data_IF_530285491896
#
_entry.id   IF_530285491896
#
_cell.length_a   1.000
_cell.length_b   1.000
_cell.length_c   1.000
_cell.angle_alpha   90.00
_cell.angle_beta   90.00
_cell.angle_gamma   90.00
#
_symmetry.space_group_name_H-M   'P 1'
#
loop_
_entity.id
_entity.type
_entity.pdbx_description
1 polymer ?
#
# COMPACT_ATOMS: atom_id res chain seq x y z
N UNK A 1 -76.09 -22.01 -13.56
CA UNK A 1 -74.71 -21.60 -13.12
C UNK A 1 -74.83 -20.51 -13.99
N UNK A 2 -75.23 -19.27 -13.31
CA UNK A 2 -74.97 -17.90 -14.47
C UNK A 2 -73.94 -16.88 -13.73
N UNK A 3 -72.97 -16.32 -14.58
CA UNK A 3 -71.87 -15.58 -14.57
C UNK A 3 -72.56 -14.36 -13.96
N UNK A 4 -71.52 -13.84 -12.81
CA UNK A 4 -70.98 -12.23 -12.32
C UNK A 4 -71.00 -11.87 -13.37
N UNK A 5 -72.09 -10.99 -13.29
CA UNK A 5 -71.75 -9.47 -14.27
C UNK A 5 -70.97 -8.63 -13.75
N UNK A 6 -69.77 -7.98 -13.76
CA UNK A 6 -69.33 -6.68 -13.80
C UNK A 6 -70.22 -5.43 -13.83
N UNK A 7 -71.79 -5.30 -13.75
CA UNK A 7 -71.87 -4.07 -13.62
C UNK A 7 -72.54 -3.21 -12.28
N UNK A 8 -71.44 -3.99 -11.84
CA UNK A 8 -71.65 -2.90 -10.53
C UNK A 8 -70.96 -1.56 -10.20
N UNK A 9 -70.17 -0.83 -11.34
CA UNK A 9 -70.01 0.38 -10.79
C UNK A 9 -71.22 1.80 -11.25
N UNK A 10 -71.88 1.99 -10.27
CA UNK A 10 -72.98 2.91 -9.87
C UNK A 10 -72.24 4.18 -10.50
N UNK A 11 -72.01 4.94 -11.24
CA UNK A 11 -71.44 6.06 -12.32
C UNK A 11 -72.53 7.12 -11.77
N UNK A 12 -72.39 7.36 -10.04
CA UNK A 12 -73.79 8.73 -9.85
C UNK A 12 -72.99 9.86 -11.04
N UNK A 13 -73.46 10.23 -12.12
CA UNK A 13 -72.75 11.38 -12.45
C UNK A 13 -73.86 12.39 -11.91
N UNK A 14 -72.88 12.80 -10.66
CA UNK A 14 -73.55 14.66 -9.83
C UNK A 14 -72.80 15.49 -10.70
N UNK A 15 -74.01 16.29 -11.31
CA UNK A 15 -73.23 18.00 -11.91
C UNK A 15 -72.41 18.45 -11.00
N UNK A 16 -71.85 18.85 -10.46
CA UNK A 16 -71.39 20.28 -9.32
C UNK A 16 -71.41 20.94 -9.90
N UNK A 17 -72.21 22.25 -10.16
CA UNK A 17 -72.14 23.00 -10.05
C UNK A 17 -70.80 24.25 -10.03
N UNK A 18 -70.34 25.15 -11.49
CA UNK A 18 -69.39 25.89 -11.92
C UNK A 18 -68.73 26.40 -10.85
N UNK A 19 -69.74 27.11 -9.65
CA UNK A 19 -69.10 27.95 -8.53
C UNK A 19 -68.30 27.24 -7.54
N UNK A 20 -68.59 26.05 -7.42
CA UNK A 20 -68.15 24.97 -6.04
C UNK A 20 -66.95 23.90 -6.54
N UNK A 21 -66.37 24.52 -8.08
CA UNK A 21 -65.00 23.95 -8.60
C UNK A 21 -64.05 24.82 -8.91
N UNK A 22 -62.94 24.50 -7.88
CA UNK A 22 -61.71 25.73 -8.11
C UNK A 22 -61.22 25.01 -9.56
N UNK A 23 -61.28 25.65 -10.59
CA UNK A 23 -60.79 25.44 -11.91
C UNK A 23 -59.48 26.52 -11.85
N UNK A 24 -58.66 25.93 -12.18
CA UNK A 24 -57.37 26.94 -12.65
C UNK A 24 -57.44 27.67 -13.46
N UNK A 25 -57.57 29.01 -13.14
CA UNK A 25 -57.62 30.31 -14.07
C UNK A 25 -56.41 29.29 -15.30
N UNK A 26 -57.50 29.63 -16.50
CA UNK A 26 -57.10 29.41 -17.88
C UNK A 26 -55.81 30.48 -18.36
N UNK A 27 -54.42 29.78 -18.12
CA UNK A 27 -53.26 30.63 -18.42
C UNK A 27 -52.88 30.27 -19.69
N UNK A 28 -51.88 30.29 -20.20
CA UNK A 28 -51.62 29.80 -21.52
C UNK A 28 -50.70 28.94 -21.15
N UNK A 29 -50.65 27.51 -21.32
CA UNK A 29 -50.13 26.54 -20.49
C UNK A 29 -49.07 26.38 -21.84
N UNK A 30 -47.31 26.27 -21.49
CA UNK A 30 -46.84 25.90 -22.46
C UNK A 30 -46.98 24.12 -23.36
N UNK A 31 -46.52 24.57 -24.27
CA UNK A 31 -46.91 23.19 -24.89
C UNK A 31 -45.64 21.64 -24.45
N UNK A 32 -46.27 20.89 -23.77
CA UNK A 32 -45.86 20.17 -22.97
C UNK A 32 -44.61 19.22 -23.71
N UNK A 33 -45.17 19.10 -24.98
CA UNK A 33 -43.63 18.30 -26.31
C UNK A 33 -42.86 18.91 -26.25
N UNK A 34 -42.72 20.51 -26.02
CA UNK A 34 -41.86 21.01 -26.21
C UNK A 34 -41.22 21.58 -25.14
N UNK A 35 -41.94 21.73 -23.70
CA UNK A 35 -40.74 21.08 -22.76
C UNK A 35 -40.10 19.92 -22.41
N UNK A 36 -40.77 19.26 -22.67
CA UNK A 36 -40.34 17.59 -22.67
C UNK A 36 -38.92 17.46 -23.51
N UNK A 37 -39.00 17.72 -25.15
CA UNK A 37 -38.02 17.65 -25.71
C UNK A 37 -36.70 18.73 -25.06
N UNK A 38 -36.78 19.68 -24.59
CA UNK A 38 -35.85 20.52 -24.02
C UNK A 38 -35.35 19.30 -22.82
N UNK A 39 -36.34 19.17 -21.70
CA UNK A 39 -35.79 18.10 -20.61
C UNK A 39 -35.15 16.96 -21.09
N UNK A 40 -35.35 16.36 -22.26
CA UNK A 40 -34.59 15.27 -22.66
C UNK A 40 -33.16 15.53 -23.60
N UNK A 41 -32.89 16.68 -23.93
CA UNK A 41 -31.57 16.91 -24.49
C UNK A 41 -31.06 17.20 -23.04
N UNK A 42 -31.40 17.91 -22.50
CA UNK A 42 -30.72 18.16 -20.50
C UNK A 42 -29.98 16.91 -20.50
N UNK A 43 -31.21 15.90 -20.20
CA UNK A 43 -30.86 14.53 -19.53
C UNK A 43 -29.99 13.74 -20.49
N UNK A 44 -29.49 14.18 -21.86
CA UNK A 44 -28.83 13.47 -22.71
C UNK A 44 -27.53 13.91 -22.21
N UNK A 45 -27.32 15.27 -22.35
CA UNK A 45 -26.39 16.08 -21.99
C UNK A 45 -24.98 15.37 -20.36
N UNK A 46 -26.25 15.56 -19.03
CA UNK A 46 -25.93 15.07 -18.12
C UNK A 46 -25.52 13.54 -18.15
N UNK A 47 -26.15 12.67 -19.20
CA UNK A 47 -25.46 11.50 -19.49
C UNK A 47 -24.34 11.33 -19.51
N UNK A 48 -24.06 11.80 -21.07
CA UNK A 48 -22.71 12.13 -21.47
C UNK A 48 -21.51 12.22 -20.94
N UNK A 49 -21.96 13.17 -19.70
CA UNK A 49 -21.00 14.13 -18.48
C UNK A 49 -20.81 12.88 -17.96
N UNK A 50 -22.05 12.33 -17.15
CA UNK A 50 -21.50 11.20 -15.89
C UNK A 50 -20.75 10.13 -16.66
N UNK A 51 -20.85 9.75 -17.93
CA UNK A 51 -19.96 8.61 -18.74
C UNK A 51 -18.99 9.16 -18.80
N UNK A 52 -18.60 10.40 -19.03
CA UNK A 52 -17.50 10.70 -19.22
C UNK A 52 -16.63 10.75 -17.85
N UNK A 53 -16.94 11.55 -16.88
CA UNK A 53 -16.57 11.22 -15.22
C UNK A 53 -16.62 9.71 -14.59
N UNK A 54 -17.25 9.39 -15.08
CA UNK A 54 -16.90 7.98 -15.15
C UNK A 54 -15.75 7.18 -15.89
N UNK A 55 -15.66 7.46 -16.33
CA UNK A 55 -14.24 6.99 -17.24
C UNK A 55 -13.09 7.59 -16.88
N UNK A 56 -12.86 9.13 -16.44
CA UNK A 56 -11.66 9.00 -15.89
C UNK A 56 -11.70 8.68 -14.69
N UNK A 57 -12.94 8.14 -14.12
CA UNK A 57 -12.46 8.12 -12.50
C UNK A 57 -11.89 6.51 -12.98
N UNK A 58 -12.22 5.34 -13.60
CA UNK A 58 -11.97 4.50 -13.88
C UNK A 58 -10.37 4.46 -14.62
N UNK A 59 -9.62 5.34 -15.36
CA UNK A 59 -8.60 5.59 -15.59
C UNK A 59 -7.46 6.40 -14.43
N UNK A 60 -8.12 7.34 -13.42
CA UNK A 60 -7.32 7.89 -12.63
C UNK A 60 -7.31 6.61 -11.32
N UNK A 61 -8.11 5.47 -11.13
CA UNK A 61 -8.17 4.34 -10.17
C UNK A 61 -7.17 3.51 -10.77
N UNK A 62 -7.11 3.28 -12.36
CA UNK A 62 -5.99 2.56 -13.14
C UNK A 62 -4.42 3.04 -12.72
N UNK A 63 -4.12 4.15 -13.13
CA UNK A 63 -3.21 4.57 -12.46
C UNK A 63 -2.85 4.35 -11.40
N UNK A 64 -3.30 5.01 -10.54
CA UNK A 64 -3.23 4.90 -8.63
C UNK A 64 -2.66 3.37 -8.74
N UNK A 65 -3.77 2.44 -9.02
CA UNK A 65 -3.08 1.11 -8.98
C UNK A 65 -2.25 0.67 -9.43
N UNK A 66 -1.70 0.96 -10.77
CA UNK A 66 -0.23 0.33 -11.23
C UNK A 66 0.76 1.16 -10.84
N UNK A 67 0.77 2.48 -10.06
CA UNK A 67 1.69 3.19 -9.71
C UNK A 67 1.90 2.59 -7.94
N UNK A 68 0.79 2.30 -7.35
CA UNK A 68 1.51 1.79 -6.40
C UNK A 68 1.85 0.16 -6.80
N UNK A 69 1.31 -0.71 -7.41
CA UNK A 69 2.06 -1.85 -7.53
C UNK A 69 3.29 -1.90 -7.74
N UNK A 70 3.79 -1.02 -9.04
CA UNK A 70 5.42 -1.06 -9.64
C UNK A 70 5.62 -0.33 -8.10
N UNK A 71 5.59 0.61 -6.92
CA UNK A 71 6.33 0.81 -5.60
C UNK A 71 6.43 -0.48 -4.90
N UNK A 72 5.01 -0.90 -5.05
CA UNK A 72 5.60 -2.34 -4.05
C UNK A 72 6.33 -3.58 -4.34
N UNK A 73 6.39 -3.18 -5.99
CA UNK A 73 7.40 -4.34 -6.52
C UNK A 73 9.04 -3.65 -6.18
N UNK A 74 8.82 -2.65 -6.24
CA UNK A 74 10.54 -1.82 -6.24
C UNK A 74 11.19 -2.22 -4.61
N UNK A 75 9.92 -2.06 -3.87
CA UNK A 75 10.45 -2.21 -2.39
C UNK A 75 11.04 -3.78 -2.39
N UNK A 76 10.12 -4.77 -2.62
CA UNK A 76 10.50 -6.43 -2.76
C UNK A 76 11.93 -6.15 -3.68
N UNK A 77 11.86 -6.00 -5.12
CA UNK A 77 13.13 -6.03 -5.18
C UNK A 77 14.63 -5.42 -4.55
N UNK A 78 14.32 -4.01 -3.93
CA UNK A 78 14.98 -3.48 -3.32
C UNK A 78 15.50 -4.20 -2.01
N UNK A 79 15.26 -4.75 -0.96
CA UNK A 79 14.94 -5.97 -0.03
C UNK A 79 15.66 -7.07 -0.32
N UNK A 80 15.47 -7.70 -1.71
CA UNK A 80 15.58 -8.60 -2.24
C UNK A 80 17.19 -8.46 -2.31
N UNK A 81 17.55 -7.36 -3.10
CA UNK A 81 19.24 -6.79 -3.27
C UNK A 81 19.72 -7.15 -2.35
N UNK A 82 19.09 -6.24 -0.96
CA UNK A 82 20.03 -6.10 0.24
C UNK A 82 20.40 -7.45 0.73
N UNK A 83 19.58 -8.31 0.53
CA UNK A 83 19.84 -9.82 1.42
C UNK A 83 20.59 -10.10 0.62
N UNK A 84 20.51 -10.12 -0.85
CA UNK A 84 22.14 -10.95 -1.55
C UNK A 84 23.41 -10.60 -1.73
N UNK A 85 23.24 -8.48 -1.23
CA UNK A 85 24.23 -8.26 -1.30
C UNK A 85 25.28 -8.81 0.58
N UNK A 86 23.85 -8.39 1.73
CA UNK A 86 24.57 -8.99 3.18
C UNK A 86 24.99 -10.25 2.81
N UNK A 87 24.52 -11.31 2.04
CA UNK A 87 25.19 -12.77 1.63
C UNK A 87 26.44 -12.75 1.48
N UNK A 88 26.72 -12.02 0.12
CA UNK A 88 28.03 -12.14 -0.75
C UNK A 88 29.24 -11.27 0.38
N UNK A 89 28.35 -10.29 1.37
CA UNK A 89 29.74 -9.75 1.95
C UNK A 89 30.11 -10.51 3.02
N UNK A 90 29.26 -11.21 3.62
CA UNK A 90 29.55 -12.58 4.91
C UNK A 90 30.35 -13.49 4.31
N UNK A 91 29.96 -14.07 2.71
CA UNK A 91 31.20 -15.12 2.33
C UNK A 91 32.19 -14.34 2.08
N UNK A 92 32.74 -13.38 1.19
CA UNK A 92 33.38 -12.77 1.34
C UNK A 92 34.20 -12.35 2.58
N UNK A 93 33.71 -11.56 3.77
CA UNK A 93 34.62 -11.87 4.88
C UNK A 93 34.77 -12.89 5.72
N UNK A 94 33.98 -14.45 5.15
CA UNK A 94 34.20 -15.71 6.23
C UNK A 94 35.72 -16.21 4.95
N UNK A 95 35.62 -15.75 4.20
CA UNK A 95 36.91 -16.37 2.97
C UNK A 95 38.34 -15.23 3.25
N UNK A 96 37.90 -13.95 3.65
CA UNK A 96 39.32 -13.01 4.49
C UNK A 96 39.91 -13.80 5.35
N UNK A 97 38.77 -13.98 6.24
CA UNK A 97 38.71 -14.64 7.90
C UNK A 97 39.87 -16.21 7.59
N UNK A 98 39.41 -16.70 6.36
CA UNK A 98 39.85 -18.22 6.03
C UNK A 98 41.52 -18.18 5.83
N UNK A 99 41.47 -16.63 5.14
CA UNK A 99 43.07 -16.43 4.48
C UNK A 99 43.93 -16.15 5.79
N UNK A 100 43.26 -15.07 6.20
CA UNK A 100 44.16 -14.77 7.09
C UNK A 100 44.85 -15.94 8.17
N UNK A 101 44.04 -17.11 8.74
CA UNK A 101 44.24 -17.59 9.48
C UNK A 101 44.77 -18.75 8.94
N UNK A 102 45.34 -18.79 7.84
CA UNK A 102 46.60 -19.46 7.12
C UNK A 102 47.80 -18.61 6.78
N UNK A 103 47.35 -17.34 7.23
CA UNK A 103 48.38 -16.16 6.70
C UNK A 103 50.32 -16.75 7.91
N UNK A 104 51.40 -17.17 7.78
CA UNK A 104 51.89 -17.63 8.41
C UNK A 104 52.61 -16.19 9.64
N UNK A 105 52.73 -16.25 10.87
CA UNK A 105 52.58 -15.75 11.68
C UNK A 105 53.98 -14.71 12.04
N UNK A 106 54.79 -15.12 10.95
CA UNK A 106 55.83 -14.21 10.82
C UNK A 106 55.36 -13.04 9.45
N UNK A 107 54.41 -13.36 9.18
CA UNK A 107 53.70 -12.25 7.94
C UNK A 107 52.89 -11.42 8.64
N UNK A 108 52.12 -11.82 9.02
CA UNK A 108 50.90 -11.51 10.50
C UNK A 108 50.89 -11.93 11.67
N UNK A 109 50.53 -11.24 12.66
CA UNK A 109 50.28 -11.14 13.71
C UNK A 109 49.00 -10.19 14.34
N UNK A 110 47.44 -11.31 14.76
CA UNK A 110 46.53 -10.33 14.76
C UNK A 110 46.72 -9.59 16.34
N UNK A 111 46.31 -8.01 16.19
CA UNK A 111 46.83 -7.13 17.53
C UNK A 111 46.06 -7.83 18.69
N UNK A 112 45.09 -8.62 19.06
CA UNK A 112 45.00 -9.31 20.12
C UNK A 112 46.25 -10.20 20.31
N UNK A 113 46.89 -11.24 19.44
CA UNK A 113 47.67 -12.16 19.67
C UNK A 113 48.48 -11.16 19.97
N UNK A 114 49.48 -9.86 19.76
CA UNK A 114 50.50 -9.57 20.52
C UNK A 114 50.15 -8.96 21.49
N UNK A 115 49.06 -8.84 21.93
CA UNK A 115 48.58 -8.06 23.32
C UNK A 115 48.71 -9.33 24.31
N UNK A 116 48.29 -10.19 23.61
CA UNK A 116 48.47 -11.78 24.38
C UNK A 116 49.87 -12.13 24.76
N UNK A 117 50.38 -11.98 24.20
CA UNK A 117 51.89 -12.43 23.79
C UNK A 117 52.94 -11.55 24.78
N UNK A 118 52.82 -9.62 24.79
CA UNK A 118 52.99 -9.42 25.84
C UNK A 118 52.80 -9.28 27.39
N UNK A 119 51.45 -9.83 27.42
CA UNK A 119 51.03 -10.08 28.70
C UNK A 119 51.65 -11.48 29.48
N UNK A 120 51.66 -12.70 28.52
CA UNK A 120 52.64 -13.49 29.01
C UNK A 120 54.14 -13.39 28.84
N UNK A 121 54.39 -12.61 28.27
CA UNK A 121 55.86 -12.55 28.70
C UNK A 121 56.27 -11.59 29.89
N UNK A 122 55.13 -10.87 30.52
CA UNK A 122 55.45 -10.41 30.98
C UNK A 122 54.97 -11.22 33.15
N UNK A 123 54.01 -11.89 32.53
CA UNK A 123 53.71 -12.84 33.37
C UNK A 123 54.81 -13.67 33.88
N UNK A 124 55.49 -14.55 32.86
CA UNK A 124 57.24 -15.12 32.91
C UNK A 124 58.28 -14.28 33.58
N UNK A 125 58.42 -12.97 33.03
CA UNK A 125 59.25 -12.55 34.13
C UNK A 125 59.26 -12.22 36.01
N UNK A 126 57.47 -11.34 35.70
CA UNK A 126 56.88 -11.78 37.34
C UNK A 126 57.17 -13.00 38.02
N UNK A 127 57.18 -14.57 37.37
CA UNK A 127 57.54 -15.39 38.04
C UNK A 127 58.86 -15.69 38.02
N UNK A 128 59.71 -15.61 37.25
CA UNK A 128 61.26 -15.28 37.31
C UNK A 128 61.78 -14.55 38.30
N UNK A 129 60.91 -13.36 38.96
CA UNK A 129 61.38 -12.46 39.76
C UNK A 129 61.22 -13.16 40.98
N UNK A 130 59.60 -13.82 41.29
CA UNK A 130 59.51 -14.53 42.21
C UNK A 130 59.95 -15.13 42.84
N UNK A 131 60.34 -16.26 41.56
CA UNK A 131 61.16 -17.51 42.27
C UNK A 131 62.81 -16.96 42.89
N UNK A 132 63.20 -16.18 41.82
CA UNK A 132 64.48 -15.42 42.60
C UNK A 132 64.59 -14.92 44.18
N UNK A 133 63.50 -14.43 44.22
CA UNK A 133 63.45 -13.58 45.53
C UNK A 133 62.80 -14.76 47.04
N UNK A 134 62.35 -16.05 46.11
CA UNK A 134 61.66 -17.34 47.07
C UNK A 134 63.24 -17.84 47.53
N UNK A 135 63.96 -17.83 46.86
CA UNK A 135 65.56 -18.77 46.86
C UNK A 135 66.17 -18.16 47.75
N UNK A 136 66.36 -16.44 47.75
CA UNK A 136 66.84 -16.00 48.75
C UNK A 136 66.21 -15.97 50.51
N UNK A 137 65.06 -16.51 50.93
CA UNK A 137 64.29 -17.00 51.73
C UNK A 137 64.36 -18.10 52.23
N UNK A 138 64.91 -19.00 52.02
CA UNK A 138 65.16 -20.58 52.36
C UNK A 138 66.79 -20.54 53.64
#
# INVERSE_FOLDING_TARGET
VKPYSADNFSVTRYHISEPYVDRAVVGEQPDARLAAEEEGKRLEELRREAERERREQLEKAHLRGSHALKKIHLAQDRERLLKELEQMQNVDRLRRRQVVAQMPAQLFVPAYRRREMKEEWQRELEFAFEDMYSEDRS
#
